data_IF_284992349259
#
_entry.id   IF_284992349259
#
_cell.length_a   1.000
_cell.length_b   1.000
_cell.length_c   1.000
_cell.angle_alpha   90.00
_cell.angle_beta   90.00
_cell.angle_gamma   90.00
#
_symmetry.space_group_name_H-M   'P 1'
#
loop_
_entity.id
_entity.type
_entity.pdbx_description
1 polymer ?
#
# COMPACT_ATOMS: atom_id res chain seq x y z
N UNK A 1 -8.75 0.88 9.15
CA UNK A 1 -8.50 1.70 8.12
C UNK A 1 -7.33 1.34 7.17
N UNK A 2 -6.07 2.07 7.67
CA UNK A 2 -4.50 1.31 7.23
C UNK A 2 -5.13 0.14 6.30
N UNK A 3 -5.82 -0.73 7.04
CA UNK A 3 -5.41 -1.98 5.91
C UNK A 3 -6.40 -1.83 4.70
N UNK A 4 -7.73 -1.00 4.56
CA UNK A 4 -7.91 -1.01 3.08
C UNK A 4 -7.88 -0.07 2.72
N UNK A 5 -7.40 0.96 2.76
CA UNK A 5 -6.41 1.73 2.08
C UNK A 5 -5.34 1.00 1.56
N UNK A 6 -4.53 -0.13 2.13
CA UNK A 6 -3.36 -1.21 1.61
C UNK A 6 -4.05 -2.04 0.57
N UNK A 7 -5.32 -1.93 0.83
CA UNK A 7 -5.81 -3.72 -0.47
C UNK A 7 -6.40 -2.69 -1.26
N UNK A 8 -7.15 -1.25 -1.57
CA UNK A 8 -7.26 -0.56 -2.27
C UNK A 8 -6.12 -0.18 -3.42
N UNK A 9 -5.21 0.40 -2.84
CA UNK A 9 -3.88 0.47 -3.45
C UNK A 9 -3.13 -0.34 -3.85
N UNK A 10 -3.49 -1.80 -3.59
CA UNK A 10 -3.07 -3.10 -4.03
C UNK A 10 -3.47 -3.22 -5.34
N UNK A 11 -4.77 -3.15 -5.52
CA UNK A 11 -5.74 -3.55 -6.53
C UNK A 11 -5.52 -1.88 -7.75
N UNK A 12 -5.04 -1.25 -7.21
CA UNK A 12 -4.81 -0.36 -8.35
C UNK A 12 -3.89 -0.06 -9.08
N UNK A 13 -2.74 -1.27 -7.96
CA UNK A 13 -0.93 -1.34 -8.21
C UNK A 13 -1.75 -2.79 -9.74
N UNK A 14 -2.22 -3.40 -9.14
CA UNK A 14 -2.26 -4.84 -9.96
C UNK A 14 -2.59 -4.16 -11.23
N UNK A 15 -3.71 -3.27 -11.11
CA UNK A 15 -4.59 -2.96 -12.34
C UNK A 15 -3.76 -2.07 -13.38
N UNK A 16 -2.84 -1.12 -12.69
CA UNK A 16 -1.64 -0.77 -13.52
C UNK A 16 -0.93 -1.83 -14.01
N UNK A 17 -0.10 -2.52 -13.59
CA UNK A 17 0.39 -3.47 -14.45
C UNK A 17 -0.25 -4.45 -15.34
N UNK A 18 -1.73 -4.94 -14.94
CA UNK A 18 -1.79 -5.43 -16.11
C UNK A 18 -2.16 -4.82 -17.21
N UNK A 19 -2.29 -3.74 -17.16
CA UNK A 19 -2.27 -2.64 -18.41
C UNK A 19 -1.02 -2.21 -18.69
N UNK A 20 -0.28 -2.89 -18.62
CA UNK A 20 1.13 -2.38 -19.03
C UNK A 20 1.35 -3.90 -20.06
N UNK A 21 0.74 -4.96 -19.28
CA UNK A 21 1.25 -5.77 -20.38
C UNK A 21 0.27 -5.70 -21.97
N UNK A 22 1.04 -5.71 -22.86
CA UNK A 22 0.39 -5.92 -24.10
C UNK A 22 -0.88 -6.60 -24.92
N UNK A 23 -0.22 -7.82 -24.61
CA UNK A 23 -1.45 -9.00 -24.76
C UNK A 23 -2.74 -7.98 -24.03
N UNK A 24 -3.04 -7.52 -22.51
CA UNK A 24 -3.84 -7.06 -22.02
C UNK A 24 -4.46 -5.71 -22.64
N UNK A 25 -3.31 -5.28 -23.15
CA UNK A 25 -3.99 -4.05 -23.87
C UNK A 25 -4.40 -4.27 -24.89
N UNK A 26 -4.42 -4.96 -25.43
CA UNK A 26 -4.86 -5.14 -26.98
C UNK A 26 -6.76 -6.14 -26.51
N UNK A 27 -6.39 -6.71 -25.64
CA UNK A 27 -7.83 -7.26 -25.28
C UNK A 27 -9.03 -6.70 -25.94
N UNK A 28 -10.32 -6.63 -26.47
CA UNK A 28 -11.07 -6.30 -26.64
C UNK A 28 -12.10 -5.44 -25.34
N UNK A 29 -11.95 -6.05 -24.68
CA UNK A 29 -12.96 -5.55 -23.15
C UNK A 29 -12.12 -4.39 -22.80
N UNK A 30 -10.50 -4.46 -22.68
CA UNK A 30 -9.88 -3.02 -22.07
C UNK A 30 -10.35 -2.38 -23.38
N UNK A 31 -10.21 -2.20 -24.67
CA UNK A 31 -10.50 -1.12 -25.32
C UNK A 31 -11.86 -0.43 -25.38
N UNK A 32 -12.60 -1.38 -24.95
CA UNK A 32 -14.26 -1.28 -24.62
C UNK A 32 -14.75 -0.21 -23.80
N UNK A 33 -13.74 -0.08 -22.39
CA UNK A 33 -13.81 0.17 -21.26
C UNK A 33 -13.33 1.80 -20.96
N UNK A 34 -11.77 1.24 -21.74
CA UNK A 34 -11.39 2.72 -21.85
C UNK A 34 -10.63 3.02 -23.66
N UNK A 35 -11.50 2.94 -24.27
CA UNK A 35 -11.10 3.67 -25.66
C UNK A 35 -9.44 4.13 -26.07
N UNK A 36 -9.10 4.96 -24.84
CA UNK A 36 -8.41 6.09 -24.77
C UNK A 36 -6.87 5.23 -24.40
N UNK A 37 -7.04 4.49 -23.59
CA UNK A 37 -5.31 3.58 -23.14
C UNK A 37 -4.66 2.90 -24.05
N UNK A 38 -5.35 2.47 -25.26
CA UNK A 38 -4.39 2.10 -26.40
C UNK A 38 -3.92 3.08 -27.45
N UNK A 39 -4.19 4.18 -27.34
CA UNK A 39 -3.15 5.53 -27.90
C UNK A 39 -2.56 6.18 -27.18
N UNK A 40 -2.04 5.65 -25.82
CA UNK A 40 -0.95 6.19 -24.92
C UNK A 40 0.54 5.47 -24.98
N UNK A 41 1.06 6.31 -25.32
CA UNK A 41 2.65 5.49 -25.46
C UNK A 41 3.15 4.96 -23.88
N UNK A 42 3.37 3.77 -24.35
CA UNK A 42 4.22 2.50 -22.83
C UNK A 42 4.95 3.34 -21.75
N UNK A 43 5.57 4.51 -22.36
CA UNK A 43 6.41 5.37 -21.69
C UNK A 43 5.75 6.16 -20.74
N UNK A 44 4.94 6.60 -20.92
CA UNK A 44 4.04 7.66 -20.25
C UNK A 44 3.24 6.73 -19.17
N UNK A 45 2.82 5.02 -19.59
CA UNK A 45 1.71 4.49 -18.31
C UNK A 45 2.81 3.88 -17.52
N UNK A 46 4.26 3.69 -17.93
CA UNK A 46 5.12 3.51 -17.02
C UNK A 46 5.35 4.28 -15.97
N UNK A 47 5.95 5.49 -16.72
CA UNK A 47 5.65 6.92 -16.04
C UNK A 47 5.02 6.85 -14.72
N UNK A 48 3.53 6.73 -15.25
CA UNK A 48 2.10 7.18 -14.05
C UNK A 48 1.94 6.38 -12.93
N UNK A 49 2.51 4.17 -13.78
CA UNK A 49 2.41 3.53 -12.88
C UNK A 49 3.48 3.66 -11.44
N UNK A 50 4.79 4.44 -11.72
CA UNK A 50 6.02 4.60 -11.18
C UNK A 50 5.87 5.36 -9.75
N UNK A 51 5.09 6.77 -10.47
CA UNK A 51 4.65 7.54 -9.33
C UNK A 51 3.79 7.16 -8.58
N UNK A 52 2.49 6.43 -8.80
CA UNK A 52 1.80 5.80 -8.33
C UNK A 52 1.92 4.57 -6.80
N UNK A 53 3.31 3.71 -7.52
CA UNK A 53 3.95 3.37 -6.76
C UNK A 53 4.83 4.33 -5.31
N UNK A 54 5.72 4.91 -6.14
CA UNK A 54 6.03 5.70 -4.79
C UNK A 54 5.25 6.35 -4.26
N UNK A 55 3.93 7.11 -4.72
CA UNK A 55 3.11 7.41 -3.38
C UNK A 55 2.62 6.35 -2.48
N UNK A 56 2.49 5.25 -3.10
CA UNK A 56 2.04 4.00 -2.37
C UNK A 56 2.68 3.78 -1.50
N UNK A 57 4.19 3.34 -2.02
CA UNK A 57 5.14 2.97 -0.33
C UNK A 57 5.17 4.24 0.43
N UNK A 58 4.72 6.04 0.24
CA UNK A 58 5.25 6.80 1.07
C UNK A 58 3.72 6.79 2.36
N UNK A 59 2.82 6.53 1.44
CA UNK A 59 1.21 6.07 2.12
C UNK A 59 1.71 5.03 3.40
N UNK A 60 1.98 4.30 2.68
CA UNK A 60 2.11 3.15 3.86
C UNK A 60 3.31 3.04 4.53
N UNK A 61 4.78 3.77 4.77
CA UNK A 61 5.14 4.04 5.69
C UNK A 61 4.74 4.63 6.82
N UNK A 62 3.84 5.83 6.07
CA UNK A 62 3.40 6.91 7.01
C UNK A 62 2.14 5.96 8.10
N UNK A 63 1.63 5.37 7.92
CA UNK A 63 0.17 4.75 8.45
C UNK A 63 1.38 3.71 9.36
N UNK A 64 2.66 3.31 9.16
CA UNK A 64 3.33 2.08 10.30
C UNK A 64 3.39 3.03 11.81
N UNK A 65 2.58 4.33 11.78
CA UNK A 65 2.85 4.49 13.53
C UNK A 65 1.77 4.09 14.84
N UNK A 66 1.31 2.58 14.37
CA UNK A 66 1.26 2.46 15.57
C UNK A 66 1.79 2.25 16.70
N UNK A 67 2.16 3.81 17.81
CA UNK A 67 2.67 3.61 18.80
C UNK A 67 2.27 2.45 19.67
N UNK A 68 3.49 1.74 19.88
CA UNK A 68 3.82 0.47 20.74
C UNK A 68 3.37 1.34 22.43
N UNK A 69 2.56 1.12 22.68
CA UNK A 69 2.14 1.47 24.11
C UNK A 69 3.09 0.90 25.00
N UNK A 70 4.00 2.52 25.57
CA UNK A 70 5.20 1.62 25.92
C UNK A 70 4.68 0.99 27.56
N UNK A 71 5.77 -0.05 27.19
CA UNK A 71 5.69 -1.47 28.30
C UNK A 71 6.24 -1.25 29.65
N UNK A 72 6.31 -1.02 30.43
CA UNK A 72 7.10 -1.16 31.86
C UNK A 72 6.64 -2.20 32.34
N UNK A 73 8.84 -2.68 32.88
CA UNK A 73 8.58 -4.39 33.64
C UNK A 73 7.97 -3.90 34.99
N UNK A 74 7.42 -5.08 35.39
CA UNK A 74 6.87 -5.06 36.84
C UNK A 74 7.91 -6.16 37.28
N UNK A 75 8.69 -5.67 38.64
CA UNK A 75 9.66 -6.31 39.49
C UNK A 75 9.50 -7.04 40.73
N UNK A 76 10.18 -8.08 41.01
CA UNK A 76 10.16 -8.86 42.22
C UNK A 76 11.03 -9.03 42.40
N UNK A 77 11.42 -8.13 43.51
CA UNK A 77 12.93 -8.01 44.02
C UNK A 77 13.98 -7.88 42.96
N UNK A 78 14.82 -9.05 42.27
CA UNK A 78 15.67 -8.81 41.39
C UNK A 78 15.02 -9.44 39.78
N UNK A 79 13.99 -9.67 40.08
CA UNK A 79 13.32 -10.83 38.94
C UNK A 79 12.09 -9.67 38.26
N UNK A 80 11.79 -9.86 36.97
CA UNK A 80 10.61 -9.32 35.96
C UNK A 80 9.44 -10.19 35.89
N UNK A 81 8.79 -9.84 36.76
CA UNK A 81 7.16 -10.82 36.90
C UNK A 81 6.68 -10.64 35.94
N UNK A 82 6.54 -9.39 35.41
CA UNK A 82 5.58 -9.20 33.76
C UNK A 82 5.50 -7.50 33.66
N UNK A 83 4.83 -7.13 32.64
CA UNK A 83 5.16 -6.12 31.89
C UNK A 83 3.63 -5.06 32.11
N UNK A 84 3.52 -4.06 32.60
CA UNK A 84 2.51 -3.42 32.56
C UNK A 84 2.12 -2.06 31.29
N UNK A 85 0.90 -2.22 30.36
CA UNK A 85 1.06 -1.31 29.74
C UNK A 85 0.34 0.17 30.24
N UNK A 86 1.30 1.11 30.03
CA UNK A 86 1.09 2.58 30.12
C UNK A 86 0.27 2.99 29.55
N UNK A 87 -1.45 2.62 29.58
CA UNK A 87 -2.38 3.17 28.54
C UNK A 87 -2.05 4.84 28.78
N UNK A 88 -2.18 5.25 27.71
CA UNK A 88 -2.30 6.76 27.35
C UNK A 88 -3.24 7.26 27.90
N UNK A 89 -3.46 8.69 28.23
CA UNK A 89 -4.15 9.33 29.12
C UNK A 89 -4.88 10.19 27.97
#
# INVERSE_FOLDING_TARGET
>A
MSKILGYVLSLIGILILALTVKPIKETTIVKTILPFIGSISDLYVIIAGFAVLVAAIFLLKSSSGGKQAKEVPIYHGKNVVGYRRLGKK
#
